data_IF_584242534948
#
_entry.id   IF_584242534948
#
_cell.length_a   1.000
_cell.length_b   1.000
_cell.length_c   1.000
_cell.angle_alpha   90.00
_cell.angle_beta   90.00
_cell.angle_gamma   90.00
#
_symmetry.space_group_name_H-M   'P 1'
#
loop_
_entity.id
_entity.type
_entity.pdbx_description
1 polymer ?
#
# COMPACT_ATOMS: atom_id res chain seq x y z
N UNK A 1 -6.93 -39.82 17.54
CA UNK A 1 -6.20 -39.37 16.51
C UNK A 1 -6.58 -37.96 16.90
N UNK A 2 -5.35 -37.47 16.55
CA UNK A 2 -4.84 -35.61 16.87
C UNK A 2 -5.56 -35.12 16.01
N UNK A 3 -6.48 -33.81 16.28
CA UNK A 3 -7.30 -33.16 15.28
C UNK A 3 -6.27 -32.18 14.62
N UNK A 4 -4.90 -32.27 14.36
CA UNK A 4 -3.92 -31.87 14.15
C UNK A 4 -3.04 -32.37 13.12
N UNK A 5 -3.21 -33.56 12.93
CA UNK A 5 -2.78 -34.57 11.84
C UNK A 5 -2.63 -34.10 10.44
N UNK A 6 -1.87 -34.07 9.92
CA UNK A 6 -1.14 -33.99 8.50
C UNK A 6 -1.49 -31.99 8.62
N UNK A 7 -1.79 -31.10 9.54
CA UNK A 7 -2.23 -29.71 8.76
C UNK A 7 0.02 -29.45 8.66
N UNK A 8 1.03 -29.78 9.30
CA UNK A 8 2.20 -29.59 9.07
C UNK A 8 2.59 -29.60 7.32
N UNK A 9 2.08 -30.70 6.88
CA UNK A 9 2.73 -30.91 5.87
C UNK A 9 1.87 -29.91 5.09
N UNK A 10 0.65 -29.76 5.05
CA UNK A 10 -0.35 -28.88 4.37
C UNK A 10 0.14 -27.19 4.15
N UNK A 11 0.72 -26.69 5.60
CA UNK A 11 1.42 -25.97 6.00
C UNK A 11 2.46 -25.28 5.19
N UNK A 12 3.63 -26.35 5.27
CA UNK A 12 4.56 -26.39 4.66
C UNK A 12 4.40 -26.62 3.03
N UNK A 13 3.43 -27.30 2.37
CA UNK A 13 3.64 -27.18 1.09
C UNK A 13 3.06 -25.56 0.55
N UNK A 14 1.69 -24.82 1.26
CA UNK A 14 1.63 -23.57 1.23
C UNK A 14 2.46 -23.08 1.27
N UNK A 15 3.43 -22.55 2.26
CA UNK A 15 4.63 -21.62 1.90
C UNK A 15 5.67 -22.12 1.13
N UNK A 16 5.59 -23.01 1.24
CA UNK A 16 7.04 -23.40 -0.45
C UNK A 16 6.20 -22.63 -1.70
N UNK A 17 4.84 -23.08 -2.16
CA UNK A 17 4.21 -22.32 -3.02
C UNK A 17 4.17 -21.08 -3.08
N UNK A 18 4.38 -20.59 -1.73
CA UNK A 18 4.15 -18.76 -1.81
C UNK A 18 5.48 -17.73 -1.61
N UNK A 19 6.26 -18.93 -0.98
CA UNK A 19 7.63 -17.74 -0.85
C UNK A 19 8.33 -16.95 -1.72
N UNK A 20 8.09 -16.79 -2.92
CA UNK A 20 8.61 -15.72 -3.94
C UNK A 20 8.22 -14.78 -4.34
N UNK A 21 6.57 -14.73 -4.64
CA UNK A 21 5.41 -13.81 -4.79
C UNK A 21 5.45 -13.11 -2.99
N UNK A 22 4.92 -13.25 -2.00
CA UNK A 22 4.59 -12.38 -1.17
C UNK A 22 6.06 -11.17 -0.67
N UNK A 23 6.99 -12.01 -0.63
CA UNK A 23 8.38 -11.13 -0.53
C UNK A 23 8.25 -10.29 -1.74
N UNK A 24 8.28 -10.61 -2.86
CA UNK A 24 7.99 -9.59 -4.46
C UNK A 24 7.41 -8.56 -4.20
N UNK A 25 5.94 -9.18 -3.83
CA UNK A 25 4.70 -7.91 -3.53
C UNK A 25 5.21 -7.17 -2.16
N UNK A 26 5.55 -7.26 -1.28
CA UNK A 26 6.37 -6.42 -0.35
C UNK A 26 7.74 -5.70 -0.62
N UNK A 27 8.99 -6.34 -1.03
CA UNK A 27 9.54 -5.45 -1.61
C UNK A 27 9.59 -4.74 -2.88
N UNK A 28 8.70 -5.09 -3.71
CA UNK A 28 8.03 -3.70 -4.98
C UNK A 28 7.24 -2.80 -4.12
N UNK A 29 6.58 -2.78 -3.30
CA UNK A 29 5.51 -1.60 -2.62
C UNK A 29 6.63 -1.26 -1.72
N UNK A 30 7.27 -1.79 -1.33
CA UNK A 30 8.60 -0.90 -0.02
C UNK A 30 9.44 -0.25 -1.15
N UNK A 31 9.70 -0.84 -2.22
CA UNK A 31 10.67 -0.21 -3.27
C UNK A 31 9.90 1.13 -4.31
N UNK A 32 8.93 1.38 -4.65
CA UNK A 32 7.75 1.96 -5.19
C UNK A 32 7.87 3.04 -3.98
N UNK A 33 7.71 2.89 -3.16
CA UNK A 33 7.43 3.89 -1.60
C UNK A 33 8.52 4.49 -1.39
N UNK A 34 9.25 4.12 -1.60
CA UNK A 34 10.88 4.77 -1.18
C UNK A 34 11.36 5.74 -2.76
N UNK A 35 10.90 5.01 -3.48
CA UNK A 35 11.30 6.24 -4.59
C UNK A 35 10.17 7.02 -4.58
N UNK A 36 8.83 7.27 -4.55
CA UNK A 36 7.77 8.18 -4.48
C UNK A 36 8.57 9.50 -3.45
N UNK A 37 8.98 8.76 -2.26
CA UNK A 37 9.68 9.66 -0.90
C UNK A 37 10.69 10.57 -1.65
N UNK A 38 11.74 9.86 -2.35
CA UNK A 38 12.92 10.51 -3.13
C UNK A 38 12.07 11.62 -4.02
N UNK A 39 11.57 10.98 -4.83
CA UNK A 39 11.09 12.22 -5.90
C UNK A 39 10.17 13.32 -5.31
N UNK A 40 9.44 12.97 -4.26
CA UNK A 40 8.50 14.20 -3.62
C UNK A 40 9.93 15.11 -3.02
N UNK A 41 10.52 14.42 -1.91
CA UNK A 41 11.62 15.55 -1.85
C UNK A 41 12.39 16.33 -2.77
N UNK A 42 12.90 15.93 -3.68
CA UNK A 42 13.29 16.75 -4.59
C UNK A 42 12.52 17.47 -5.20
N UNK A 43 11.26 17.12 -5.92
CA UNK A 43 10.25 18.03 -6.55
C UNK A 43 9.37 18.90 -5.87
N UNK A 44 8.78 19.01 -4.74
CA UNK A 44 7.98 19.29 -4.09
C UNK A 44 8.93 20.36 -3.07
N UNK A 45 8.91 21.92 -3.49
CA UNK A 45 9.42 22.92 -2.70
C UNK A 45 8.39 23.07 -1.45
N UNK A 46 8.43 24.45 -1.18
CA UNK A 46 7.54 24.90 -0.01
C UNK A 46 5.92 25.10 -0.46
N UNK A 47 6.66 25.77 -1.64
CA UNK A 47 5.32 27.09 -1.96
C UNK A 47 4.51 25.72 -3.00
N UNK A 48 4.92 24.84 -3.70
CA UNK A 48 4.35 23.32 -4.05
C UNK A 48 3.53 22.75 -3.31
N UNK A 49 4.35 22.22 -2.22
CA UNK A 49 3.54 21.88 -0.72
C UNK A 49 2.22 22.61 -0.62
N UNK A 50 2.48 24.08 -0.40
CA UNK A 50 1.48 24.49 0.06
C UNK A 50 0.20 25.01 -1.22
N UNK A 51 0.26 24.68 -2.23
CA UNK A 51 -0.69 24.48 -3.27
C UNK A 51 -1.06 23.14 -2.84
N UNK A 52 -0.76 22.23 -3.01
CA UNK A 52 -0.91 20.69 -2.90
C UNK A 52 -1.89 20.80 -1.59
N UNK A 53 -1.58 21.50 -0.57
CA UNK A 53 -2.49 21.58 0.41
C UNK A 53 -3.76 22.15 0.40
N UNK A 54 -4.05 23.00 -0.30
CA UNK A 54 -5.05 24.29 -0.81
C UNK A 54 -5.85 23.50 -1.72
N UNK A 55 -5.36 22.52 -2.80
CA UNK A 55 -5.89 21.81 -3.75
C UNK A 55 -6.64 20.29 -2.81
N UNK A 56 -5.97 19.79 -1.52
CA UNK A 56 -6.50 18.80 -0.96
C UNK A 56 -7.67 19.14 -0.17
N UNK A 57 -7.83 20.61 0.26
CA UNK A 57 -8.91 21.24 0.79
C UNK A 57 -10.13 21.33 0.49
N UNK A 58 -9.99 21.64 -1.20
CA UNK A 58 -11.08 21.84 -2.31
C UNK A 58 -11.99 20.31 -1.86
N UNK A 59 -13.04 20.97 -1.70
CA UNK A 59 -14.46 19.64 -1.40
C UNK A 59 -14.33 18.24 -2.23
N UNK A 60 -14.04 18.71 -3.48
CA UNK A 60 -14.00 17.65 -4.48
C UNK A 60 -13.20 16.51 -4.25
N UNK A 61 -11.90 16.93 -3.98
CA UNK A 61 -10.64 16.42 -3.26
C UNK A 61 -10.84 15.90 -2.07
N UNK A 62 -11.02 16.00 -1.11
CA UNK A 62 -12.14 15.66 0.37
C UNK A 62 -13.00 14.69 0.07
N UNK A 63 -13.89 14.98 -0.89
CA UNK A 63 -15.02 13.53 -1.40
C UNK A 63 -13.49 12.29 -1.82
N UNK A 64 -13.14 12.42 -2.47
CA UNK A 64 -12.04 11.01 -3.28
C UNK A 64 -10.90 10.39 -2.00
N UNK A 65 -10.21 11.87 -1.70
CA UNK A 65 -8.83 11.06 -0.73
C UNK A 65 -9.28 11.01 0.88
N UNK A 66 -10.35 11.56 1.12
CA UNK A 66 -10.69 12.06 2.70
C UNK A 66 -10.62 14.00 2.87
N UNK A 67 -11.02 14.09 4.29
CA UNK A 67 -10.59 15.46 4.98
C UNK A 67 -9.61 15.72 5.12
N UNK A 68 -8.24 15.02 4.71
CA UNK A 68 -7.03 16.10 4.31
C UNK A 68 -6.29 15.96 5.77
N UNK A 69 -6.54 14.93 6.66
CA UNK A 69 -6.15 15.03 7.91
C UNK A 69 -4.36 15.68 8.08
N UNK A 70 -4.18 16.68 8.76
CA UNK A 70 -3.33 17.04 8.26
C UNK A 70 -2.19 17.74 7.35
N UNK A 71 -3.14 18.83 6.95
CA UNK A 71 -2.73 19.38 5.68
C UNK A 71 -2.48 20.94 6.42
N UNK A 72 -2.47 20.97 7.87
CA UNK A 72 -2.65 22.71 8.21
C UNK A 72 -1.40 22.87 7.84
N UNK A 73 -0.72 22.09 8.49
CA UNK A 73 0.95 21.82 8.42
C UNK A 73 1.73 21.03 7.30
N UNK A 74 1.43 20.78 6.38
CA UNK A 74 2.12 20.15 5.30
C UNK A 74 3.23 19.95 5.32
N UNK A 75 3.87 18.46 5.04
CA UNK A 75 4.65 18.03 5.27
C UNK A 75 5.02 16.80 3.97
N UNK A 76 5.89 16.34 3.41
CA UNK A 76 5.76 15.35 2.33
C UNK A 76 6.11 13.56 3.15
N UNK A 77 5.97 13.73 4.35
CA UNK A 77 5.57 12.63 4.74
C UNK A 77 4.35 12.35 4.95
N UNK A 78 3.36 13.60 5.54
CA UNK A 78 2.09 13.99 5.50
C UNK A 78 1.02 13.98 4.30
N UNK A 79 1.28 14.26 3.15
CA UNK A 79 1.11 14.43 2.01
C UNK A 79 1.09 13.04 1.34
N UNK A 80 2.32 12.00 1.54
CA UNK A 80 2.28 11.14 1.17
C UNK A 80 1.29 9.88 1.90
N UNK A 81 1.67 10.09 3.21
CA UNK A 81 0.24 9.13 3.79
C UNK A 81 -0.72 9.55 3.47
N UNK A 82 -1.43 10.95 3.29
CA UNK A 82 -2.63 11.33 2.81
C UNK A 82 -3.21 11.29 1.24
N UNK A 83 -2.66 11.48 0.35
CA UNK A 83 -2.74 10.80 -1.06
C UNK A 83 -2.07 9.69 -1.53
N UNK A 84 -1.04 9.08 -0.88
CA UNK A 84 -0.40 7.94 -1.73
C UNK A 84 -0.72 7.07 -0.85
N UNK A 85 -1.00 7.11 0.24
CA UNK A 85 -1.43 5.83 1.35
C UNK A 85 -2.66 4.91 0.85
N UNK A 86 -3.81 6.03 0.27
CA UNK A 86 -4.57 4.92 -0.49
C UNK A 86 -4.19 4.18 -1.73
N UNK A 87 -3.40 4.75 -2.25
CA UNK A 87 -3.06 3.91 -3.55
C UNK A 87 -1.79 2.20 -3.17
N UNK A 88 -1.61 2.82 -1.90
CA UNK A 88 -0.50 1.67 -0.95
C UNK A 88 -1.48 0.67 -0.76
N UNK A 89 -3.12 0.93 0.21
CA UNK A 89 -3.84 0.29 0.38
C UNK A 89 -4.38 -0.70 -0.92
N UNK A 90 -4.58 -0.05 -2.19
CA UNK A 90 -5.20 -0.34 -3.09
C UNK A 90 -4.16 -1.61 -3.66
N UNK A 91 -2.89 -1.13 -3.80
CA UNK A 91 -1.60 -2.49 -3.84
C UNK A 91 -2.18 -3.28 -2.99
N UNK A 92 -2.14 -3.52 -1.46
CA UNK A 92 -2.18 -4.47 -0.86
C UNK A 92 -3.45 -5.05 -1.14
N UNK A 93 -4.49 -4.26 -1.62
CA UNK A 93 -5.87 -5.12 -1.76
C UNK A 93 -5.57 -6.09 -3.34
N UNK A 94 -5.01 -5.81 -4.35
CA UNK A 94 -4.44 -6.25 -5.42
C UNK A 94 -3.41 -7.62 -4.80
N UNK A 95 -2.65 -7.32 -3.85
CA UNK A 95 -1.82 -8.32 -3.67
C UNK A 95 -2.40 -9.49 -2.46
N UNK A 96 -3.78 -8.95 -2.09
CA UNK A 96 -4.51 -9.97 -1.51
C UNK A 96 -5.43 -11.12 -2.43
N UNK A 97 -6.33 -10.09 -3.11
CA UNK A 97 -6.78 -10.56 -4.60
C UNK A 97 -6.32 -11.84 -5.33
N UNK A 98 -5.07 -11.40 -5.12
CA UNK A 98 -4.24 -12.65 -6.51
C UNK A 98 -3.48 -13.41 -5.87
N UNK A 99 -3.32 -13.66 -4.14
CA UNK A 99 -3.00 -14.71 -3.15
C UNK A 99 -4.64 -15.13 -3.30
N UNK A 100 -5.39 -14.60 -2.55
CA UNK A 100 -6.51 -15.56 -2.53
C UNK A 100 -7.31 -16.52 -3.79
N UNK A 101 -7.08 -15.77 -5.29
CA UNK A 101 -7.44 -16.45 -6.53
C UNK A 101 -6.36 -17.74 -6.84
N UNK A 102 -5.26 -17.64 -6.53
CA UNK A 102 -4.67 -18.63 -6.83
C UNK A 102 -4.59 -19.67 -5.61
N UNK A 103 -5.35 -19.65 -4.60
CA UNK A 103 -5.46 -20.79 -3.65
C UNK A 103 -6.77 -21.29 -3.77
N UNK A 104 -7.63 -20.35 -4.41
CA UNK A 104 -9.19 -20.99 -4.79
C UNK A 104 -9.19 -21.31 -6.10
N UNK A 105 -8.39 -21.61 -7.10
CA UNK A 105 -8.58 -21.73 -8.35
C UNK A 105 -8.02 -23.31 -8.76
N UNK A 106 -7.69 -23.78 -7.49
CA UNK A 106 -7.57 -25.24 -7.13
C UNK A 106 -8.72 -26.07 -7.09
N UNK A 107 -9.44 -25.65 -7.08
CA UNK A 107 -10.96 -26.37 -6.63
C UNK A 107 -11.55 -26.59 -8.12
#
# INVERSE_FOLDING_TARGET
MSTLTGTGQVLRFLLRRDRVRAPLWVLGMTLMTAYIVVELGTVLDEESLQGMAQMASAPVTALIGGPGYGFDDITVPRFLAGLYGAYLMLGAAFMSMTTITRHTRAE
#
